data_IF_268402100255
#
_entry.id   IF_268402100255
#
_cell.length_a   1.000
_cell.length_b   1.000
_cell.length_c   1.000
_cell.angle_alpha   90.00
_cell.angle_beta   90.00
_cell.angle_gamma   90.00
#
_symmetry.space_group_name_H-M   'P 1'
#
loop_
_entity.id
_entity.type
_entity.pdbx_description
1 polymer ?
#
# COMPACT_ATOMS: atom_id res chain seq x y z
N UNK A 1 -5.44 32.22 -4.74
CA UNK A 1 -5.86 30.69 -5.19
C UNK A 1 -6.03 30.38 -3.74
N UNK A 2 -7.34 29.29 -3.82
CA UNK A 2 -8.15 28.95 -3.08
C UNK A 2 -7.60 27.33 -2.42
N UNK A 3 -7.04 26.82 -3.56
CA UNK A 3 -6.33 25.49 -3.15
C UNK A 3 -5.02 25.57 -2.91
N UNK A 4 -4.47 24.57 -2.03
CA UNK A 4 -3.60 24.62 -1.04
C UNK A 4 -2.49 23.89 -2.15
N UNK A 5 -2.82 22.70 -2.53
CA UNK A 5 -2.36 21.72 -3.01
C UNK A 5 -2.90 20.50 -4.42
N UNK A 6 -2.41 20.38 -5.10
CA UNK A 6 -3.33 19.15 -6.19
C UNK A 6 -2.15 18.19 -6.12
N UNK A 7 -2.55 16.37 -5.85
CA UNK A 7 -2.47 15.17 -6.55
C UNK A 7 -2.64 15.28 -7.69
N UNK A 8 -1.67 14.62 -8.62
CA UNK A 8 -1.48 14.41 -9.89
C UNK A 8 -1.92 12.71 -9.90
N UNK A 9 -2.21 12.37 -9.98
CA UNK A 9 -2.96 10.93 -10.05
C UNK A 9 -2.68 10.06 -11.59
N UNK A 10 -2.18 8.88 -12.07
CA UNK A 10 -2.58 8.81 -13.47
C UNK A 10 -4.07 7.65 -13.15
N UNK A 11 -4.46 8.15 -14.31
CA UNK A 11 -5.42 7.29 -14.96
C UNK A 11 -6.23 5.33 -14.88
N UNK A 12 -6.82 5.36 -13.85
CA UNK A 12 -6.83 3.99 -13.74
C UNK A 12 -7.31 3.52 -14.78
N UNK A 13 -7.56 2.74 -15.74
CA UNK A 13 -8.35 1.76 -16.88
C UNK A 13 -8.94 0.83 -16.57
N UNK A 14 -10.18 0.72 -15.78
CA UNK A 14 -10.72 -0.12 -15.56
C UNK A 14 -11.38 -1.09 -16.55
N UNK A 15 -11.77 -2.53 -16.25
CA UNK A 15 -12.89 -3.12 -17.28
C UNK A 15 -14.70 -2.73 -17.14
N UNK A 16 -14.74 -2.12 -16.08
CA UNK A 16 -15.68 -1.32 -16.13
C UNK A 16 -16.15 -0.29 -16.87
N UNK A 17 -15.73 0.12 -18.07
CA UNK A 17 -15.89 0.96 -18.51
C UNK A 17 -16.42 1.36 -19.80
N UNK A 18 -17.44 0.13 -19.86
CA UNK A 18 -18.21 0.15 -21.25
C UNK A 18 -18.92 1.40 -21.84
N UNK A 19 -18.90 1.78 -22.72
CA UNK A 19 -19.57 3.26 -23.16
C UNK A 19 -18.83 4.18 -22.93
N UNK A 20 -17.69 4.37 -22.15
CA UNK A 20 -16.53 5.86 -22.13
C UNK A 20 -16.07 5.77 -23.06
N UNK A 21 -15.27 7.02 -23.28
CA UNK A 21 -14.10 7.36 -24.04
C UNK A 21 -13.22 6.24 -23.60
N UNK A 22 -12.73 5.78 -24.59
CA UNK A 22 -11.25 4.69 -24.62
C UNK A 22 -10.22 5.17 -24.07
N UNK A 23 -9.54 4.97 -22.98
CA UNK A 23 -8.51 5.49 -22.61
C UNK A 23 -6.88 4.66 -22.66
N UNK A 24 -6.29 5.33 -23.16
CA UNK A 24 -4.77 4.34 -23.12
C UNK A 24 -4.14 4.63 -21.91
N UNK A 25 -3.60 3.22 -20.95
CA UNK A 25 -2.74 2.99 -19.87
C UNK A 25 -1.46 3.85 -20.53
N UNK A 26 -0.84 4.51 -19.43
CA UNK A 26 0.04 4.91 -19.88
C UNK A 26 1.67 3.48 -19.15
N UNK A 27 2.21 3.82 -20.43
CA UNK A 27 3.16 2.99 -20.24
C UNK A 27 4.55 3.25 -19.86
N UNK A 28 6.27 2.99 -19.41
CA UNK A 28 7.11 3.59 -18.76
C UNK A 28 7.49 5.00 -19.23
N UNK A 29 7.16 4.81 -21.03
CA UNK A 29 8.07 5.95 -21.55
C UNK A 29 6.58 7.50 -21.20
N UNK A 30 5.94 7.19 -21.93
CA UNK A 30 4.59 8.14 -21.75
C UNK A 30 4.64 8.38 -19.87
N UNK A 31 4.27 7.70 -19.09
CA UNK A 31 4.75 8.21 -17.62
C UNK A 31 5.99 9.05 -17.35
N UNK A 32 6.97 8.57 -17.80
CA UNK A 32 8.24 9.53 -17.75
C UNK A 32 8.08 10.83 -18.40
N UNK A 33 7.62 11.08 -19.14
CA UNK A 33 7.86 12.47 -19.98
C UNK A 33 6.19 13.20 -19.71
N UNK A 34 5.51 12.65 -19.48
CA UNK A 34 3.96 13.27 -18.06
C UNK A 34 4.66 13.73 -16.36
N UNK A 35 5.68 12.78 -16.73
CA UNK A 35 6.67 13.27 -15.04
C UNK A 35 7.72 14.38 -14.97
N UNK A 36 8.49 14.56 -16.41
CA UNK A 36 9.27 15.78 -16.92
C UNK A 36 8.48 16.82 -16.66
N UNK A 37 7.22 16.91 -17.28
CA UNK A 37 6.47 18.06 -17.51
C UNK A 37 5.76 18.07 -15.93
N UNK A 38 5.41 17.21 -15.27
CA UNK A 38 4.96 18.30 -13.68
C UNK A 38 6.12 18.30 -12.73
N UNK A 39 7.37 17.79 -12.54
CA UNK A 39 8.54 18.11 -11.98
C UNK A 39 8.85 19.58 -12.65
N UNK A 40 8.69 19.66 -13.37
CA UNK A 40 9.07 21.32 -14.11
C UNK A 40 7.99 22.35 -13.50
N UNK A 41 6.79 22.05 -13.28
CA UNK A 41 6.07 22.85 -12.88
C UNK A 41 6.30 22.32 -11.38
N UNK A 42 6.54 21.83 -10.76
CA UNK A 42 7.04 21.41 -9.22
C UNK A 42 8.45 22.32 -8.80
N UNK A 43 8.90 22.48 -9.96
CA UNK A 43 10.28 23.67 -9.45
C UNK A 43 9.95 24.73 -9.82
N UNK A 44 9.18 25.33 -10.84
CA UNK A 44 8.39 26.50 -10.58
C UNK A 44 7.43 27.08 -9.89
N UNK A 45 6.83 26.10 -9.27
CA UNK A 45 5.95 26.36 -7.89
C UNK A 45 6.95 26.71 -6.68
N UNK A 46 8.01 25.55 -6.50
CA UNK A 46 8.98 26.14 -5.51
C UNK A 46 9.82 27.28 -5.63
N UNK A 47 10.11 27.64 -7.08
CA UNK A 47 10.66 29.02 -6.88
C UNK A 47 10.07 30.22 -6.62
N UNK A 48 8.65 30.41 -7.04
CA UNK A 48 7.49 31.30 -6.87
C UNK A 48 7.15 31.30 -5.64
N UNK A 49 6.77 30.15 -5.01
CA UNK A 49 5.85 30.15 -3.87
C UNK A 49 6.22 29.35 -2.75
N UNK A 50 8.13 29.03 -2.70
CA UNK A 50 8.52 28.29 -1.36
C UNK A 50 8.01 26.61 -1.39
N UNK A 51 7.23 26.37 -2.13
CA UNK A 51 6.63 25.12 -2.05
C UNK A 51 6.17 24.83 -3.02
N UNK A 52 6.27 23.26 -3.19
CA UNK A 52 5.01 22.57 -4.32
C UNK A 52 3.36 22.85 -4.67
N UNK A 53 2.83 23.21 -5.59
CA UNK A 53 1.46 23.18 -5.53
C UNK A 53 0.93 21.66 -6.25
N UNK A 54 1.42 21.89 -7.14
CA UNK A 54 1.09 20.57 -7.94
C UNK A 54 2.63 18.89 -7.51
N UNK A 55 1.43 18.00 -6.82
CA UNK A 55 2.32 16.61 -6.39
C UNK A 55 2.21 15.76 -7.69
N UNK A 56 2.84 15.03 -8.02
CA UNK A 56 2.99 13.34 -8.46
C UNK A 56 2.99 12.75 -7.54
N UNK A 57 1.69 11.47 -7.83
CA UNK A 57 1.57 10.75 -6.91
C UNK A 57 3.01 9.53 -6.98
N UNK A 58 3.01 8.75 -6.06
CA UNK A 58 4.19 7.71 -6.26
C UNK A 58 4.17 6.48 -7.08
N UNK A 59 2.73 6.40 -7.81
CA UNK A 59 2.27 6.00 -9.04
C UNK A 59 3.25 6.26 -9.87
N UNK A 60 3.52 7.49 -10.20
CA UNK A 60 4.06 8.43 -11.81
C UNK A 60 5.59 7.68 -11.72
N UNK A 61 6.32 7.84 -10.54
CA UNK A 61 7.81 7.59 -10.31
C UNK A 61 7.46 5.96 -10.78
N UNK A 62 6.74 5.31 -10.39
CA UNK A 62 7.19 3.71 -10.48
C UNK A 62 6.86 3.36 -11.80
N UNK A 63 5.65 3.75 -12.18
CA UNK A 63 5.40 3.60 -14.29
C UNK A 63 6.80 3.89 -14.67
N UNK A 64 7.16 5.54 -14.43
CA UNK A 64 8.37 5.79 -15.43
C UNK A 64 9.84 4.70 -14.99
N UNK A 65 9.83 4.14 -14.16
CA UNK A 65 10.76 3.18 -13.85
C UNK A 65 11.72 4.41 -13.04
N UNK A 66 11.34 5.13 -12.41
CA UNK A 66 12.27 6.40 -11.62
C UNK A 66 12.24 6.14 -10.45
N UNK A 67 13.71 6.28 -9.40
CA UNK A 67 13.26 6.46 -8.05
C UNK A 67 12.61 7.29 -7.47
N UNK A 68 11.36 7.27 -6.54
CA UNK A 68 10.40 8.12 -5.52
C UNK A 68 10.95 8.89 -5.09
N UNK A 69 10.74 10.27 -5.26
CA UNK A 69 11.23 11.47 -4.58
C UNK A 69 12.02 11.33 -2.84
N UNK A 70 12.68 12.16 -2.58
CA UNK A 70 13.14 11.82 -1.07
C UNK A 70 12.05 12.80 -0.34
N UNK A 71 12.27 12.68 1.03
CA UNK A 71 10.94 13.10 1.89
C UNK A 71 10.63 14.87 1.72
N UNK A 72 12.13 15.27 1.75
CA UNK A 72 12.19 16.70 1.62
C UNK A 72 10.81 17.20 0.29
N UNK A 73 10.71 16.47 -0.20
CA UNK A 73 9.81 16.85 -1.47
C UNK A 73 8.35 16.83 -1.32
N UNK A 74 7.88 16.61 -0.40
CA UNK A 74 6.53 15.84 -0.06
C UNK A 74 6.15 16.94 0.97
N UNK A 75 7.22 18.33 1.22
CA UNK A 75 6.58 19.55 2.06
C UNK A 75 6.21 18.83 3.60
N UNK A 76 4.77 19.34 4.03
CA UNK A 76 4.21 18.30 4.80
C UNK A 76 3.09 16.91 4.19
N UNK A 77 3.11 16.44 3.63
CA UNK A 77 2.44 15.17 3.08
C UNK A 77 1.23 15.41 2.67
N UNK A 78 0.93 16.75 2.49
CA UNK A 78 -0.77 17.41 2.71
C UNK A 78 -1.86 16.29 1.66
N UNK A 79 -1.03 15.63 0.88
CA UNK A 79 -1.61 14.41 -0.66
C UNK A 79 -1.70 13.03 -0.25
N UNK A 80 -1.23 12.52 0.98
CA UNK A 80 -1.04 11.26 1.58
C UNK A 80 -1.82 10.16 1.19
N UNK A 81 -2.93 10.73 1.05
CA UNK A 81 -4.34 9.28 1.04
C UNK A 81 -4.61 9.39 -0.29
N UNK A 82 -4.03 10.64 -1.26
CA UNK A 82 -3.78 10.34 -2.76
C UNK A 82 -2.71 9.88 -3.16
N UNK A 83 -2.26 9.15 -2.39
CA UNK A 83 -0.68 8.24 -2.53
C UNK A 83 0.59 9.36 -2.69
N UNK A 84 0.31 10.38 -2.86
CA UNK A 84 1.87 10.91 -2.42
C UNK A 84 2.46 11.27 -1.70
N UNK A 85 3.49 10.51 -1.58
CA UNK A 85 4.89 10.24 -0.34
C UNK A 85 4.27 9.50 0.25
N UNK A 86 3.20 8.42 0.35
CA UNK A 86 3.12 7.23 0.83
C UNK A 86 3.88 6.34 1.42
N UNK A 87 4.55 5.82 -0.51
CA UNK A 87 5.83 5.30 -0.79
C UNK A 87 7.12 5.24 0.15
N UNK A 88 7.31 6.88 -0.07
CA UNK A 88 8.80 7.14 0.93
C UNK A 88 8.43 6.98 2.07
N UNK A 89 7.37 7.72 2.64
CA UNK A 89 6.91 7.10 4.46
C UNK A 89 7.15 5.93 4.63
N UNK A 90 6.23 5.11 3.92
CA UNK A 90 6.49 3.59 4.45
C UNK A 90 7.98 3.02 4.54
N UNK A 91 8.64 3.22 3.13
CA UNK A 91 9.85 2.92 2.79
C UNK A 91 10.87 3.53 4.46
N UNK A 92 10.99 4.98 4.49
CA UNK A 92 11.94 5.70 5.68
C UNK A 92 11.40 4.84 6.96
N UNK A 93 10.08 4.95 7.02
CA UNK A 93 9.78 4.33 8.64
C UNK A 93 9.95 3.08 8.88
N UNK A 94 10.00 2.12 7.68
CA UNK A 94 10.37 0.42 7.45
C UNK A 94 11.98 0.24 8.21
N UNK A 95 12.49 1.34 7.37
CA UNK A 95 14.26 1.40 7.48
C UNK A 95 14.69 1.83 8.80
N UNK A 96 14.26 2.70 9.38
CA UNK A 96 14.23 3.04 10.84
C UNK A 96 13.81 2.28 11.68
N UNK A 97 12.35 1.60 11.93
CA UNK A 97 12.01 0.78 12.76
C UNK A 97 13.10 -0.72 12.73
N UNK A 98 13.40 -0.87 11.62
CA UNK A 98 14.31 -2.35 11.31
C UNK A 98 15.81 -1.95 11.77
N UNK A 99 16.52 -0.99 12.12
CA UNK A 99 17.55 -0.77 12.45
C UNK A 99 17.61 -0.89 14.06
N UNK A 100 16.46 -0.85 14.79
CA UNK A 100 16.58 -0.56 16.15
C UNK A 100 16.95 -2.52 16.55
N UNK A 101 17.83 -2.45 17.72
CA UNK A 101 18.20 -3.82 17.86
C UNK A 101 17.11 -4.45 18.67
N UNK A 102 17.12 -6.11 18.31
CA UNK A 102 16.12 -6.83 19.31
C UNK A 102 17.07 -7.80 19.76
N UNK A 103 16.77 -8.57 20.85
CA UNK A 103 17.63 -9.54 21.73
C UNK A 103 16.82 -10.50 21.14
N UNK A 104 15.86 -10.99 21.51
CA UNK A 104 14.57 -11.78 21.35
C UNK A 104 13.52 -11.67 19.87
N UNK A 105 13.96 -12.77 18.99
CA UNK A 105 13.48 -12.56 17.67
C UNK A 105 12.92 -13.88 17.34
N UNK A 106 11.75 -14.14 17.93
CA UNK A 106 11.15 -15.70 17.95
C UNK A 106 11.26 -16.06 16.09
N UNK A 107 11.31 -17.31 16.03
CA UNK A 107 11.53 -17.71 14.79
C UNK A 107 10.07 -17.52 14.05
N UNK A 108 9.71 -16.87 12.58
CA UNK A 108 8.50 -16.32 12.22
C UNK A 108 8.46 -17.25 10.83
N UNK A 109 7.22 -17.48 10.37
CA UNK A 109 7.18 -16.96 9.02
C UNK A 109 5.59 -16.53 8.44
N UNK A 110 5.96 -15.83 7.27
CA UNK A 110 4.36 -15.00 7.27
C UNK A 110 4.42 -15.34 5.43
N UNK A 111 3.40 -14.83 5.36
CA UNK A 111 3.38 -14.60 3.54
C UNK A 111 2.27 -13.25 3.58
N UNK A 112 2.74 -12.32 2.52
CA UNK A 112 2.18 -11.01 2.80
C UNK A 112 1.74 -10.85 1.09
N UNK A 113 0.84 -10.33 1.30
CA UNK A 113 -0.21 -9.82 -0.08
C UNK A 113 0.44 -8.05 -0.51
N UNK A 114 0.44 -7.98 -1.55
CA UNK A 114 0.71 -6.62 -1.91
C UNK A 114 0.35 -6.71 -3.46
N UNK A 115 0.00 -5.09 -4.15
CA UNK A 115 -0.51 -5.14 -5.44
C UNK A 115 1.14 -5.32 -6.32
N UNK A 116 0.64 -5.19 -7.64
CA UNK A 116 2.29 -5.15 -8.37
C UNK A 116 2.98 -4.28 -8.28
N UNK A 117 2.69 -3.15 -8.13
CA UNK A 117 3.36 -1.73 -8.01
C UNK A 117 4.60 -2.35 -6.84
N UNK A 118 4.22 -2.05 -5.91
CA UNK A 118 4.78 -2.12 -4.60
C UNK A 118 5.73 -3.60 -3.98
N UNK A 119 5.30 -4.19 -5.05
CA UNK A 119 6.40 -5.96 -4.68
C UNK A 119 7.85 -5.73 -4.62
N UNK A 120 7.81 -4.70 -5.36
CA UNK A 120 9.37 -4.91 -5.08
C UNK A 120 10.06 -4.65 -4.24
N UNK A 121 9.84 -3.27 -3.22
CA UNK A 121 9.68 -2.96 -2.34
C UNK A 121 9.77 -3.47 -1.22
N UNK A 122 8.60 -4.38 -1.01
CA UNK A 122 7.70 -5.36 -0.34
C UNK A 122 9.22 -6.38 -0.12
N UNK A 123 9.32 -7.03 -0.97
CA UNK A 123 10.32 -8.26 -1.54
C UNK A 123 11.84 -7.52 -0.79
N UNK A 124 12.14 -6.25 -1.12
CA UNK A 124 13.30 -5.83 -0.44
C UNK A 124 13.73 -5.93 0.86
N UNK A 125 12.39 -5.10 1.61
CA UNK A 125 12.25 -5.33 2.91
C UNK A 125 12.24 -6.82 3.39
N UNK A 126 11.85 -7.43 2.92
CA UNK A 126 11.83 -9.30 3.12
C UNK A 126 12.72 -9.71 3.52
N UNK A 127 13.72 -9.21 2.38
CA UNK A 127 14.93 -9.87 1.98
C UNK A 127 15.93 -8.96 3.58
N UNK A 128 15.41 -8.03 3.80
CA UNK A 128 16.42 -7.28 4.64
C UNK A 128 16.49 -7.67 5.85
N UNK A 129 15.12 -7.76 6.10
CA UNK A 129 14.35 -8.55 7.65
C UNK A 129 15.09 -10.10 7.58
N UNK A 130 15.28 -10.46 6.71
CA UNK A 130 15.91 -12.12 6.61
C UNK A 130 17.03 -11.83 7.26
N UNK A 131 17.89 -11.24 6.13
CA UNK A 131 19.37 -11.05 6.38
C UNK A 131 19.76 -10.30 7.93
N UNK A 132 19.26 -9.62 8.61
CA UNK A 132 19.31 -9.31 9.94
C UNK A 132 18.67 -9.92 10.89
N UNK A 133 17.72 -10.81 10.25
CA UNK A 133 16.84 -11.72 11.28
C UNK A 133 16.71 -13.10 10.61
N UNK A 134 17.85 -13.98 10.71
CA UNK A 134 17.47 -14.94 9.78
C UNK A 134 16.74 -16.33 9.92
N UNK A 135 15.80 -15.95 11.42
CA UNK A 135 14.99 -17.05 11.65
C UNK A 135 13.64 -16.25 10.94
N UNK A 136 13.23 -15.46 10.61
CA UNK A 136 12.03 -14.70 9.84
C UNK A 136 12.10 -14.87 9.03
N UNK A 137 11.29 -16.02 7.97
CA UNK A 137 10.87 -15.47 6.68
C UNK A 137 9.97 -14.95 6.07
N UNK A 138 9.73 -14.07 5.16
CA UNK A 138 8.48 -13.70 4.60
C UNK A 138 8.41 -13.58 3.38
N UNK A 139 7.22 -14.34 2.31
CA UNK A 139 7.02 -14.67 1.45
C UNK A 139 6.06 -13.85 0.47
N UNK A 140 6.65 -13.13 -0.43
CA UNK A 140 5.77 -11.64 -1.03
C UNK A 140 4.82 -12.72 -2.36
N UNK A 141 3.54 -12.45 -1.97
CA UNK A 141 2.51 -12.43 -3.18
C UNK A 141 2.18 -11.02 -3.62
N UNK A 142 2.45 -10.83 -5.28
CA UNK A 142 2.49 -9.63 -5.68
C UNK A 142 1.29 -10.12 -6.51
N UNK A 143 0.28 -9.46 -6.59
CA UNK A 143 -1.89 -9.70 -6.74
C UNK A 143 -1.97 -9.32 -7.75
N UNK A 144 -2.06 -9.59 -9.04
CA UNK A 144 -2.92 -9.17 -9.81
C UNK A 144 -4.09 -8.40 -10.22
N UNK A 145 -4.33 -7.42 -9.98
CA UNK A 145 -5.98 -7.10 -9.59
C UNK A 145 -6.79 -7.34 -10.65
N UNK A 146 -7.35 -8.37 -11.08
CA UNK A 146 -8.28 -9.15 -12.15
C UNK A 146 -9.17 -8.17 -11.94
N UNK A 147 -9.91 -8.25 -10.73
CA UNK A 147 -11.07 -7.92 -10.39
C UNK A 147 -11.74 -6.50 -11.05
N UNK A 148 -10.57 -5.87 -11.60
CA UNK A 148 -10.58 -4.18 -11.96
C UNK A 148 -10.03 -3.86 -13.60
N UNK A 149 -9.68 -5.26 -14.05
CA UNK A 149 -9.65 -6.00 -14.94
C UNK A 149 -7.67 -5.63 -15.60
N UNK A 150 -7.03 -5.67 -14.50
CA UNK A 150 -5.31 -5.82 -14.88
C UNK A 150 -4.60 -4.90 -14.88
N UNK A 151 -5.05 -3.95 -14.97
CA UNK A 151 -4.26 -2.30 -15.70
C UNK A 151 -4.25 -1.46 -14.23
N UNK A 152 -4.80 -1.84 -12.93
CA UNK A 152 -4.56 -1.66 -11.74
C UNK A 152 -3.40 -2.70 -11.23
N UNK A 153 -2.26 -1.46 -10.48
CA UNK A 153 -1.71 -2.03 -9.96
C UNK A 153 -1.91 -1.57 -8.43
N UNK A 154 -2.06 -0.69 -8.17
CA UNK A 154 -1.78 -0.44 -6.49
C UNK A 154 -1.91 -1.24 -5.36
N UNK A 155 -1.31 -1.59 -4.12
CA UNK A 155 -1.96 -2.28 -2.96
C UNK A 155 -3.92 -2.19 -2.74
N UNK A 156 -3.74 -0.83 -2.36
CA UNK A 156 -4.84 -0.34 -1.92
C UNK A 156 -6.44 -0.64 -2.79
N UNK A 157 -6.33 -1.06 -4.01
CA UNK A 157 -6.92 -1.64 -4.76
C UNK A 157 -7.07 -3.56 -5.24
N UNK A 158 -6.31 -3.91 -4.52
CA UNK A 158 -6.60 -5.44 -4.47
C UNK A 158 -7.52 -6.04 -3.29
N UNK A 159 -8.56 -7.07 -4.70
CA UNK A 159 -9.94 -7.19 -3.39
C UNK A 159 -9.68 -8.73 -2.89
N UNK A 160 -10.10 -9.05 -2.11
CA UNK A 160 -10.36 -10.31 -1.58
C UNK A 160 -10.36 -11.57 -2.09
N UNK A 161 -11.11 -11.50 -3.28
CA UNK A 161 -11.33 -12.10 -4.40
C UNK A 161 -10.19 -12.53 -5.47
N UNK A 162 -9.57 -11.44 -5.67
CA UNK A 162 -7.87 -11.86 -6.38
C UNK A 162 -6.74 -12.55 -5.48
N UNK A 163 -7.20 -12.15 -4.30
CA UNK A 163 -6.01 -13.16 -3.28
C UNK A 163 -6.39 -14.31 -3.00
N UNK A 164 -7.85 -14.48 -3.17
CA UNK A 164 -8.34 -16.27 -2.69
C UNK A 164 -7.74 -16.89 -4.38
N UNK A 165 -7.75 -16.31 -5.26
CA UNK A 165 -7.56 -17.09 -6.48
C UNK A 165 -6.10 -17.35 -6.91
N UNK A 166 -5.33 -16.44 -6.32
CA UNK A 166 -4.03 -16.11 -6.57
C UNK A 166 -3.08 -17.13 -5.40
N UNK A 167 -3.33 -17.03 -4.07
CA UNK A 167 -2.98 -17.43 -2.89
C UNK A 167 -3.25 -18.50 -2.88
N UNK A 168 -4.76 -19.38 -3.26
CA UNK A 168 -4.89 -20.56 -2.81
C UNK A 168 -3.85 -21.63 -3.08
N UNK A 169 -3.49 -22.77 -2.08
CA UNK A 169 -2.48 -23.58 -2.28
C UNK A 169 -1.38 -23.45 -2.62
N UNK A 170 -1.03 -21.45 -2.39
CA UNK A 170 0.22 -21.20 -2.52
C UNK A 170 0.87 -21.00 -0.98
N UNK A 171 0.38 -20.68 -0.60
CA UNK A 171 0.63 -19.76 0.77
C UNK A 171 1.99 -20.59 1.33
N UNK A 172 3.38 -20.14 1.61
CA UNK A 172 4.07 -20.99 2.62
C UNK A 172 4.05 -21.14 3.89
N UNK A 173 3.33 -20.42 4.53
CA UNK A 173 2.81 -20.18 6.04
C UNK A 173 0.92 -20.39 6.79
N UNK A 174 1.38 -19.93 8.00
CA UNK A 174 -0.33 -20.26 8.01
C UNK A 174 -0.71 -19.03 8.17
N UNK A 175 0.48 -18.13 8.51
CA UNK A 175 -0.32 -16.38 8.48
C UNK A 175 0.09 -15.50 7.66
N UNK A 176 -1.19 -14.86 6.99
CA UNK A 176 -1.43 -14.18 5.76
C UNK A 176 -1.72 -12.77 5.99
N UNK A 177 -0.26 -12.04 6.03
CA UNK A 177 -0.10 -10.30 6.64
C UNK A 177 -0.87 -9.54 5.15
N UNK A 178 -2.00 -8.78 5.19
CA UNK A 178 -2.79 -7.88 4.68
C UNK A 178 -2.23 -6.91 4.98
N UNK A 179 -2.29 -5.62 4.36
CA UNK A 179 -2.08 -4.14 4.45
C UNK A 179 -2.81 -3.77 4.50
N UNK A 180 -3.43 -2.38 5.73
CA UNK A 180 -4.97 -2.39 6.03
C UNK A 180 -5.45 -1.19 4.95
N UNK A 181 -4.36 -1.03 4.07
CA UNK A 181 -4.94 0.12 2.67
C UNK A 181 -6.11 -0.91 2.15
N UNK A 182 -5.88 -2.13 2.10
CA UNK A 182 -6.75 -3.55 1.28
C UNK A 182 -8.21 -3.02 1.44
N UNK A 183 -8.58 -2.38 2.65
CA UNK A 183 -9.17 -2.86 3.60
C UNK A 183 -10.64 -1.26 3.40
N UNK A 184 -11.65 -1.00 3.52
CA UNK A 184 -12.51 -0.29 3.57
C UNK A 184 -12.05 0.54 4.44
N UNK A 185 -12.68 1.80 4.88
CA UNK A 185 -12.23 3.26 5.69
C UNK A 185 -12.52 2.15 7.26
N UNK A 186 -13.91 1.17 7.48
CA UNK A 186 -14.10 0.70 8.39
C UNK A 186 -13.12 -0.62 9.10
N UNK A 187 -12.33 -1.13 7.83
CA UNK A 187 -11.07 -1.73 8.27
C UNK A 187 -12.20 -3.20 8.56
N UNK A 188 -12.86 -3.65 8.01
CA UNK A 188 -14.03 -5.14 7.96
C UNK A 188 -14.04 -5.52 6.73
N UNK A 189 -14.27 -5.17 5.52
CA UNK A 189 -13.97 -5.77 4.35
C UNK A 189 -13.03 -5.32 3.63
N UNK A 190 -12.85 -6.06 2.26
CA UNK A 190 -12.56 -5.29 0.75
C UNK A 190 -13.03 -4.52 0.26
N UNK A 191 -12.87 -4.02 -0.79
CA UNK A 191 -13.57 -3.57 -2.13
C UNK A 191 -14.85 -4.26 -2.89
N UNK A 192 -14.71 -5.60 -2.61
CA UNK A 192 -15.19 -6.40 -3.06
C UNK A 192 -16.28 -7.14 -2.11
N UNK A 193 -16.68 -6.42 -1.52
CA UNK A 193 -17.59 -6.58 0.40
C UNK A 193 -16.95 -7.97 1.33
N UNK A 194 -16.17 -8.91 0.60
CA UNK A 194 -15.34 -9.67 1.42
C UNK A 194 -14.03 -9.90 2.73
N UNK A 195 -14.92 -10.03 3.90
CA UNK A 195 -14.26 -9.63 4.84
C UNK A 195 -12.50 -10.73 5.06
N UNK A 196 -11.50 -10.08 6.00
CA UNK A 196 -10.79 -10.35 6.20
C UNK A 196 -10.85 -12.22 6.69
N UNK A 197 -11.96 -12.24 7.92
CA UNK A 197 -12.20 -13.67 8.08
C UNK A 197 -12.51 -14.88 7.09
N UNK A 198 -13.70 -14.42 5.94
CA UNK A 198 -14.23 -15.33 5.04
C UNK A 198 -12.57 -15.34 4.16
N UNK A 199 -11.89 -14.86 4.22
CA UNK A 199 -10.49 -14.58 3.18
C UNK A 199 -9.78 -15.50 4.31
N UNK A 200 -9.60 -15.44 4.88
CA UNK A 200 -8.78 -16.77 6.50
C UNK A 200 -9.52 -18.08 6.23
N UNK A 201 -11.14 -18.63 6.34
CA UNK A 201 -11.73 -19.47 5.69
C UNK A 201 -11.10 -19.95 4.48
N UNK A 202 -11.26 -18.81 3.74
CA UNK A 202 -11.12 -19.91 2.17
C UNK A 202 -9.95 -20.29 1.43
N UNK A 203 -8.74 -19.30 2.38
CA UNK A 203 -7.58 -19.47 2.43
C UNK A 203 -6.58 -20.99 3.31
N UNK A 204 -7.91 -21.02 4.51
CA UNK A 204 -7.11 -22.15 5.29
C UNK A 204 -6.17 -21.72 6.43
N UNK A 205 -6.00 -20.05 6.37
CA UNK A 205 -4.92 -19.25 7.36
C UNK A 205 -5.22 -18.32 8.16
N UNK A 206 -4.40 -17.79 9.17
CA UNK A 206 -4.95 -17.17 10.22
C UNK A 206 -4.70 -15.70 9.22
N UNK A 207 -5.52 -14.65 9.20
CA UNK A 207 -4.91 -13.26 8.57
C UNK A 207 -4.55 -12.12 9.73
N UNK A 208 -3.58 -11.26 9.25
CA UNK A 208 -2.75 -10.40 10.07
C UNK A 208 -3.27 -9.21 9.15
N UNK A 209 -3.20 -8.34 10.04
CA UNK A 209 -3.93 -6.67 9.16
C UNK A 209 -2.78 -6.43 9.79
N UNK A 210 -1.85 -5.40 8.58
CA UNK A 210 -0.72 -4.81 9.19
C UNK A 210 -0.97 -3.70 8.38
N UNK A 211 -0.54 -2.42 9.49
CA UNK A 211 -0.53 -1.20 9.64
C UNK A 211 0.04 -0.64 7.86
N UNK A 212 -0.55 0.36 7.46
CA UNK A 212 -0.21 1.14 6.12
C UNK A 212 0.97 2.32 6.45
N UNK A 213 1.91 1.61 7.58
CA UNK A 213 3.05 2.23 7.63
C UNK A 213 4.14 1.20 7.71
N UNK A 214 5.43 1.75 7.62
CA UNK A 214 6.65 0.65 7.30
C UNK A 214 6.55 0.43 9.06
N UNK A 215 7.23 1.04 10.06
CA UNK A 215 7.39 0.61 11.38
C UNK A 215 6.02 -0.38 11.96
N UNK A 216 4.62 -0.69 11.47
CA UNK A 216 4.18 -1.32 11.72
C UNK A 216 4.27 -2.53 10.78
N UNK A 217 4.79 -2.38 9.23
CA UNK A 217 5.26 -3.85 8.57
C UNK A 217 6.27 -4.22 9.22
N UNK A 218 7.10 -3.52 9.92
CA UNK A 218 8.64 -4.22 10.29
C UNK A 218 8.36 -5.07 11.82
N UNK A 219 7.07 -4.14 12.41
CA UNK A 219 6.74 -5.22 13.78
C UNK A 219 5.92 -6.24 13.31
N UNK A 220 5.10 -5.81 12.41
CA UNK A 220 4.34 -7.18 11.98
C UNK A 220 5.51 -8.35 11.51
N UNK A 221 6.10 -8.39 10.31
CA UNK A 221 7.54 -9.06 9.66
C UNK A 221 7.88 -9.93 11.32
N UNK A 222 8.32 -9.26 12.69
CA UNK A 222 9.15 -9.53 13.93
C UNK A 222 7.76 -9.90 15.40
N UNK A 223 6.49 -10.25 14.58
CA UNK A 223 5.81 -10.82 15.00
C UNK A 223 5.38 -9.57 16.13
N UNK A 224 5.89 -8.69 16.50
CA UNK A 224 6.03 -7.86 17.49
C UNK A 224 4.27 -6.46 17.51
N UNK A 225 3.63 -6.97 16.57
CA UNK A 225 2.16 -5.72 16.36
C UNK A 225 1.53 -6.28 17.72
N UNK A 226 1.22 -5.22 18.58
CA UNK A 226 -0.27 -5.87 19.17
C UNK A 226 -1.73 -5.80 18.82
N UNK A 227 -2.30 -6.65 19.22
CA UNK A 227 -3.77 -6.84 18.90
C UNK A 227 -4.23 -5.74 19.02
N UNK A 228 -5.00 -5.34 18.14
CA UNK A 228 -5.67 -3.53 18.56
C UNK A 228 -7.06 -4.24 19.29
N UNK A 229 -6.94 -3.10 20.85
CA UNK A 229 -7.87 -3.28 21.69
C UNK A 229 -9.67 -3.68 20.69
N UNK A 230 -10.35 -4.68 21.13
CA UNK A 230 -11.36 -4.84 20.44
C UNK A 230 -12.45 -3.49 21.13
N UNK A 231 -12.66 -2.77 20.01
CA UNK A 231 -13.74 -1.81 20.30
C UNK A 231 -15.12 -2.22 20.82
N UNK A 232 -15.01 -1.31 22.39
CA UNK A 232 -16.57 -1.69 22.54
C UNK A 232 -17.60 -1.19 21.78
N UNK A 233 -18.60 -2.46 21.56
CA UNK A 233 -19.97 -1.51 21.12
C UNK A 233 -20.38 -0.55 22.14
N UNK A 234 -20.12 0.76 22.28
CA UNK A 234 -21.36 1.30 22.76
C UNK A 234 -22.59 1.21 22.31
N UNK A 235 -23.33 0.60 23.56
CA UNK A 235 -24.89 0.65 23.05
C UNK A 235 -25.31 1.97 23.52
N UNK A 236 -25.66 3.08 22.58
CA UNK A 236 -26.66 4.00 22.53
C UNK A 236 -28.05 3.61 22.89
N UNK A 237 -28.25 2.75 24.33
CA UNK A 237 -29.80 2.81 24.11
C UNK A 237 -30.62 4.81 24.00
N UNK A 238 -31.60 4.65 23.72
CA UNK A 238 -32.24 5.54 22.92
C UNK A 238 -33.03 5.47 24.18
N UNK A 239 -33.24 5.62 25.44
CA UNK A 239 -34.27 5.94 26.44
C UNK A 239 -35.80 7.02 26.03
N UNK A 240 -36.18 5.67 25.07
CA UNK A 240 -37.52 7.18 25.02
C UNK A 240 -38.18 7.52 26.29
N UNK A 241 -38.68 8.55 26.22
CA UNK A 241 -39.80 8.98 27.12
C UNK A 241 -40.43 9.95 26.06
#
# INVERSE_FOLDING_TARGET
PQGESIAAVPAGVTAYRKGLFKLTPYDQQSAAETLDIMEEYCARCRKQYGRSVVYPSDEWYLLAGREVPPAEFYDNYDQLEDGVGMWRMYHDSFWDELQFPRSNVEPRSIDVVTGTLAAPLIREMAEATHAKYPQISVTVHAIQNDYFGGTVSVAGLVTGTDIIKQCKGNLSSNILCVPEVMLRDEKDRFLDDLTAKQLGEALGCEIEVIPTDGAGGCKAYLGELKPKPKRKKLHFSFGGR
#
